data_IF_197784871334
#
_entry.id   IF_197784871334
#
_cell.length_a   1.000
_cell.length_b   1.000
_cell.length_c   1.000
_cell.angle_alpha   90.00
_cell.angle_beta   90.00
_cell.angle_gamma   90.00
#
_symmetry.space_group_name_H-M   'P 1'
#
loop_
_entity.id
_entity.type
_entity.pdbx_description
1 polymer ?
#
# COMPACT_ATOMS: atom_id res chain seq x y z
N UNK A 1 12.00 -22.98 14.33
CA UNK A 1 11.24 -22.19 14.35
C UNK A 1 10.88 -20.54 14.66
N UNK A 2 10.38 -19.96 13.39
CA UNK A 2 10.08 -18.99 13.22
C UNK A 2 10.34 -17.61 14.73
N UNK A 3 11.46 -16.49 14.19
CA UNK A 3 11.36 -15.81 15.40
C UNK A 3 10.12 -14.35 15.42
N UNK A 4 9.09 -15.03 15.32
CA UNK A 4 7.74 -14.31 15.10
C UNK A 4 6.57 -15.19 15.10
N UNK A 5 6.73 -16.30 15.83
CA UNK A 5 5.77 -17.03 15.79
C UNK A 5 5.38 -16.88 17.79
N UNK A 6 3.89 -16.65 17.84
CA UNK A 6 3.56 -16.65 19.01
C UNK A 6 3.33 -17.98 19.50
N UNK A 7 2.64 -18.05 21.01
CA UNK A 7 2.91 -19.50 21.50
C UNK A 7 1.59 -20.50 21.38
N UNK A 8 0.32 -19.54 20.68
CA UNK A 8 -0.82 -19.88 20.40
C UNK A 8 -0.60 -21.27 19.27
N UNK A 9 -0.14 -22.38 18.92
CA UNK A 9 0.33 -22.88 17.85
C UNK A 9 -1.08 -23.91 17.08
N UNK A 10 -1.99 -23.51 17.89
CA UNK A 10 -2.90 -24.58 17.53
C UNK A 10 -4.59 -24.34 17.21
N UNK A 11 -4.26 -22.94 16.89
CA UNK A 11 -5.61 -22.01 16.06
C UNK A 11 -5.69 -22.18 14.50
N UNK A 12 -6.73 -22.79 14.03
CA UNK A 12 -7.18 -22.27 12.73
C UNK A 12 -6.52 -20.92 12.69
N UNK A 13 -5.51 -20.87 10.88
CA UNK A 13 -5.23 -19.06 10.67
C UNK A 13 -6.91 -19.13 9.85
N UNK A 14 -7.03 -17.18 9.10
CA UNK A 14 -7.88 -16.95 8.45
C UNK A 14 -7.34 -15.87 7.73
N UNK A 15 -6.46 -15.23 7.90
CA UNK A 15 -5.37 -14.85 7.04
C UNK A 15 -4.09 -15.16 7.12
N UNK A 16 -3.25 -14.78 5.71
CA UNK A 16 -2.34 -14.76 5.21
C UNK A 16 -1.55 -13.47 4.82
N UNK A 17 -0.63 -13.11 5.35
CA UNK A 17 0.50 -11.81 4.87
C UNK A 17 1.60 -12.36 4.56
N UNK A 18 1.80 -11.99 2.88
CA UNK A 18 2.75 -12.24 2.34
C UNK A 18 4.01 -10.93 2.35
N UNK A 19 5.10 -10.80 2.29
CA UNK A 19 6.37 -10.12 2.50
C UNK A 19 6.82 -10.42 0.55
N UNK A 20 6.79 -9.24 -0.31
CA UNK A 20 7.24 -9.73 -1.94
C UNK A 20 7.96 -8.39 -1.84
N UNK A 21 8.95 -9.08 -2.43
CA UNK A 21 10.19 -8.04 -3.21
C UNK A 21 9.93 -7.94 -4.33
N UNK A 22 10.11 -6.43 -5.10
CA UNK A 22 9.18 -6.69 -6.65
C UNK A 22 10.38 -5.45 -7.29
N UNK A 23 11.07 -5.86 -8.16
CA UNK A 23 12.07 -5.22 -8.69
C UNK A 23 11.52 -3.49 -9.40
N UNK A 24 12.27 -2.51 -9.24
CA UNK A 24 11.44 -1.28 -9.89
C UNK A 24 11.85 -1.31 -11.52
N UNK A 25 13.23 -2.02 -11.95
CA UNK A 25 13.52 -2.19 -12.94
C UNK A 25 13.79 -3.89 -13.50
N UNK A 26 12.56 -4.49 -13.39
CA UNK A 26 13.09 -5.77 -13.82
C UNK A 26 11.28 -6.63 -14.01
N UNK A 27 11.57 -8.53 -14.47
CA UNK A 27 10.22 -8.82 -14.96
C UNK A 27 10.08 -9.55 -13.89
N UNK A 28 10.95 -9.86 -12.44
CA UNK A 28 10.28 -10.70 -11.76
C UNK A 28 10.01 -10.55 -9.99
N UNK A 29 9.59 -10.98 -9.56
CA UNK A 29 9.27 -10.73 -8.19
C UNK A 29 9.43 -11.93 -7.61
N UNK A 30 9.41 -11.83 -5.95
CA UNK A 30 10.11 -13.06 -5.41
C UNK A 30 9.33 -12.95 -4.16
N UNK A 31 8.35 -14.53 -3.62
CA UNK A 31 7.75 -14.30 -1.65
C UNK A 31 8.76 -14.38 -0.75
N UNK A 32 9.25 -13.29 -0.59
CA UNK A 32 10.74 -13.26 0.94
C UNK A 32 10.17 -13.83 2.28
N UNK A 33 8.88 -13.84 2.39
CA UNK A 33 7.97 -13.93 3.88
C UNK A 33 6.34 -14.45 3.62
N UNK A 34 6.10 -15.19 4.39
CA UNK A 34 4.93 -15.85 4.35
C UNK A 34 4.51 -16.37 5.72
N UNK A 35 3.45 -15.69 6.53
CA UNK A 35 3.08 -15.43 7.33
C UNK A 35 1.69 -15.89 7.85
N UNK A 36 1.14 -17.65 8.47
CA UNK A 36 -0.18 -17.32 8.61
C UNK A 36 -0.75 -16.44 10.04
N UNK A 37 -1.42 -16.26 10.23
CA UNK A 37 -2.33 -15.41 11.42
C UNK A 37 -3.62 -15.59 11.44
N UNK A 38 -4.27 -16.29 12.75
CA UNK A 38 -5.24 -16.38 13.08
C UNK A 38 -6.39 -15.39 13.58
N UNK A 39 -5.75 -13.97 13.31
CA UNK A 39 -6.58 -12.44 12.81
C UNK A 39 -5.50 -11.50 12.60
N UNK A 40 -5.48 -10.47 12.27
CA UNK A 40 -4.96 -9.36 11.80
C UNK A 40 -3.94 -9.25 12.61
N UNK A 41 -2.80 -9.09 11.92
CA UNK A 41 -1.09 -8.63 12.43
C UNK A 41 -1.00 -7.33 12.99
N UNK A 42 -0.92 -7.37 14.16
CA UNK A 42 -0.51 -6.13 15.43
C UNK A 42 0.31 -5.41 14.60
N UNK A 43 0.21 -4.31 14.28
CA UNK A 43 0.89 -3.01 13.64
C UNK A 43 2.24 -3.00 14.18
N UNK A 44 3.06 -2.97 15.20
CA UNK A 44 3.72 -3.63 16.33
C UNK A 44 4.41 -4.86 15.52
N UNK A 45 3.87 -5.65 15.39
CA UNK A 45 4.82 -6.87 14.84
C UNK A 45 5.08 -7.00 13.29
N UNK A 46 4.23 -6.03 12.50
CA UNK A 46 4.52 -5.99 11.22
C UNK A 46 5.66 -5.08 10.95
N UNK A 47 5.75 -3.99 11.77
CA UNK A 47 7.12 -2.94 11.57
C UNK A 47 8.02 -3.82 11.96
N UNK A 48 8.24 -4.61 12.66
CA UNK A 48 9.60 -5.85 13.11
C UNK A 48 9.66 -6.89 11.97
N UNK A 49 9.14 -6.98 11.34
CA UNK A 49 8.61 -8.21 10.24
C UNK A 49 9.34 -7.18 9.20
N UNK A 50 8.83 -5.95 8.97
CA UNK A 50 9.25 -5.09 7.86
C UNK A 50 10.59 -5.14 7.73
N UNK A 51 11.18 -4.33 9.13
CA UNK A 51 12.20 -4.07 9.46
C UNK A 51 13.42 -5.25 8.87
N UNK A 52 12.92 -6.34 9.63
CA UNK A 52 13.85 -7.63 9.48
C UNK A 52 14.19 -8.23 8.22
N UNK A 53 13.04 -8.30 7.37
CA UNK A 53 13.01 -8.34 5.90
C UNK A 53 13.36 -7.60 4.94
N UNK A 54 13.92 -6.02 5.64
CA UNK A 54 14.61 -5.44 4.35
C UNK A 54 15.96 -5.97 5.23
N UNK A 55 16.32 -6.20 6.05
CA UNK A 55 17.95 -5.94 6.46
C UNK A 55 18.15 -7.37 6.27
N UNK A 56 17.49 -8.56 5.51
CA UNK A 56 17.71 -9.88 5.44
C UNK A 56 17.61 -9.74 3.54
N UNK A 57 16.66 -8.80 3.05
CA UNK A 57 16.92 -8.73 1.67
C UNK A 57 18.19 -8.28 1.56
N UNK A 58 18.41 -6.97 1.94
CA UNK A 58 20.12 -6.50 1.80
C UNK A 58 21.26 -7.21 2.15
N UNK A 59 21.08 -8.02 3.22
CA UNK A 59 22.34 -8.89 3.10
C UNK A 59 22.16 -9.58 2.21
N UNK A 60 21.00 -10.50 1.67
CA UNK A 60 21.38 -11.20 -0.09
C UNK A 60 21.45 -10.20 -1.06
N UNK A 61 21.84 -9.11 -1.04
CA UNK A 61 22.33 -8.05 -2.11
C UNK A 61 21.12 -7.85 -2.67
N UNK A 62 20.11 -7.60 -2.28
CA UNK A 62 18.55 -6.95 -2.55
C UNK A 62 18.78 -5.79 -2.50
N UNK A 63 19.12 -5.01 -2.92
CA UNK A 63 18.55 -3.28 -2.43
C UNK A 63 17.05 -3.11 -2.63
N UNK A 64 16.88 -2.91 -1.41
CA UNK A 64 15.65 -2.04 -0.65
C UNK A 64 15.26 -0.26 -0.48
N UNK A 65 14.77 0.11 -1.46
CA UNK A 65 14.52 1.48 -2.00
C UNK A 65 13.10 2.52 -1.34
N UNK A 66 12.54 1.05 -1.45
CA UNK A 66 10.90 1.41 -1.62
C UNK A 66 10.09 0.56 -0.68
N UNK A 67 9.08 0.70 0.09
CA UNK A 67 8.20 -0.34 0.84
C UNK A 67 6.81 0.29 0.49
N UNK A 68 5.89 -0.56 -0.35
CA UNK A 68 4.43 -0.25 -0.47
C UNK A 68 3.89 -1.27 0.11
N UNK A 69 2.73 -0.76 0.73
CA UNK A 69 1.49 -1.16 1.22
C UNK A 69 -0.12 -0.55 1.32
N UNK A 70 -0.97 -1.22 0.99
CA UNK A 70 -2.54 -0.33 1.04
C UNK A 70 -2.22 0.24 2.24
N UNK A 71 -3.53 1.17 2.58
CA UNK A 71 -4.15 2.03 3.37
C UNK A 71 -5.00 1.07 4.28
N UNK A 72 -4.40 0.45 4.87
CA UNK A 72 -5.43 -1.09 6.16
C UNK A 72 -4.92 -0.19 7.00
N UNK A 73 -6.22 -0.28 8.44
CA UNK A 73 -5.61 0.37 9.78
C UNK A 73 -4.66 -0.17 10.03
N UNK A 74 -3.77 -1.39 10.01
CA UNK A 74 -2.72 -1.95 10.77
C UNK A 74 -1.61 -1.65 9.78
N UNK A 75 -1.57 -0.96 8.37
CA UNK A 75 -0.39 -0.61 8.06
C UNK A 75 -0.47 0.49 8.12
N UNK A 76 -1.26 1.52 8.50
CA UNK A 76 -0.94 3.01 9.05
C UNK A 76 -0.53 3.33 10.38
N UNK A 77 -0.87 1.81 11.29
CA UNK A 77 -0.42 1.90 12.87
C UNK A 77 1.15 1.37 12.53
N UNK A 78 1.21 0.36 11.73
CA UNK A 78 3.13 0.07 11.35
C UNK A 78 3.56 1.32 11.19
N UNK A 79 2.91 2.32 10.25
CA UNK A 79 3.90 3.45 9.51
C UNK A 79 3.75 4.78 10.42
N UNK A 80 2.80 4.87 11.37
CA UNK A 80 2.85 5.80 12.60
C UNK A 80 4.04 5.20 14.05
N UNK A 81 4.22 4.11 13.53
CA UNK A 81 5.50 3.36 14.76
C UNK A 81 6.76 3.27 14.32
N UNK A 82 6.64 3.44 12.75
CA UNK A 82 8.13 3.97 12.22
C UNK A 82 8.20 5.35 12.11
N UNK A 83 7.58 6.51 12.53
CA UNK A 83 7.70 7.54 12.14
C UNK A 83 7.02 8.49 10.85
N UNK A 84 6.75 7.51 10.07
CA UNK A 84 5.72 8.03 8.86
C UNK A 84 4.33 8.25 9.10
N UNK A 85 4.09 9.42 8.29
CA UNK A 85 2.99 10.09 8.43
C UNK A 85 2.72 11.63 8.86
N UNK A 86 1.87 12.26 8.72
CA UNK A 86 1.66 13.32 9.08
C UNK A 86 1.69 14.15 10.75
N UNK A 87 3.26 14.47 11.50
CA UNK A 87 2.96 15.13 12.52
C UNK A 87 3.05 16.35 12.58
N UNK A 88 2.19 16.80 13.37
CA UNK A 88 2.19 18.64 13.74
C UNK A 88 2.18 19.82 12.39
N UNK A 89 1.60 18.86 11.40
CA UNK A 89 1.97 20.01 9.63
C UNK A 89 3.17 19.52 9.42
N UNK A 90 4.21 18.76 9.41
CA UNK A 90 5.20 17.74 9.22
C UNK A 90 4.60 16.40 8.34
N UNK A 91 5.33 16.26 7.17
CA UNK A 91 4.99 15.18 6.43
C UNK A 91 6.50 14.23 6.44
N UNK A 92 6.33 13.35 6.78
CA UNK A 92 7.52 12.11 7.05
C UNK A 92 7.09 11.31 6.26
N UNK A 93 8.00 10.85 5.12
CA UNK A 93 7.36 9.88 3.96
C UNK A 93 8.79 8.63 3.74
N UNK A 94 9.77 8.80 4.45
CA UNK A 94 11.09 8.20 4.58
C UNK A 94 11.45 8.10 5.92
N UNK A 95 12.49 7.03 5.92
CA UNK A 95 13.04 6.73 7.65
C UNK A 95 14.76 6.31 6.75
N UNK A 96 15.64 6.95 7.87
CA UNK A 96 16.97 6.42 8.03
C UNK A 96 17.08 4.76 7.80
N UNK A 97 17.77 4.35 6.69
CA UNK A 97 17.77 2.86 5.69
C UNK A 97 18.19 1.61 6.94
N UNK A 98 17.81 1.36 7.53
CA UNK A 98 18.36 0.13 8.66
C UNK A 98 19.85 -0.22 8.25
N UNK A 99 20.17 -0.51 7.25
CA UNK A 99 21.42 -1.29 6.53
C UNK A 99 22.30 -0.14 6.54
N UNK A 100 22.08 1.14 5.36
CA UNK A 100 22.69 2.19 5.37
C UNK A 100 22.86 3.55 5.64
N UNK A 101 23.99 4.02 6.07
CA UNK A 101 23.53 5.02 7.43
C UNK A 101 23.26 6.48 5.81
N UNK A 102 23.75 6.28 4.77
CA UNK A 102 23.61 7.24 3.53
C UNK A 102 22.84 6.87 2.94
N UNK A 103 21.51 5.58 2.97
CA UNK A 103 20.31 5.87 2.01
C UNK A 103 18.90 6.13 3.35
N UNK A 104 18.08 5.87 2.63
CA UNK A 104 16.32 6.20 2.71
C UNK A 104 16.01 5.60 2.65
N UNK A 105 15.09 4.88 3.84
CA UNK A 105 13.60 3.96 2.84
C UNK A 105 12.37 4.73 2.83
N UNK A 106 12.02 4.44 1.77
CA UNK A 106 10.76 5.68 1.45
C UNK A 106 9.97 4.02 1.48
N UNK A 107 8.41 5.29 2.01
CA UNK A 107 7.27 4.63 2.00
C UNK A 107 6.14 5.42 1.01
N UNK A 108 5.37 4.37 0.75
CA UNK A 108 4.78 4.51 -0.52
C UNK A 108 3.21 4.10 -0.45
N UNK A 109 2.18 4.50 -0.59
CA UNK A 109 0.74 3.87 -0.70
C UNK A 109 0.27 3.04 -2.15
N UNK A 110 -0.51 1.80 -1.90
CA UNK A 110 -0.94 1.02 -3.34
C UNK A 110 -1.89 2.54 -3.85
N UNK A 111 -1.28 3.03 -4.97
CA UNK A 111 -2.02 4.51 -5.32
C UNK A 111 -3.43 3.54 -6.43
N UNK A 112 -3.14 2.50 -6.59
CA UNK A 112 -4.30 2.05 -7.48
C UNK A 112 -5.48 2.13 -6.47
N UNK A 113 -5.16 1.56 -5.19
CA UNK A 113 -6.02 0.97 -3.96
C UNK A 113 -6.74 2.77 -3.81
N UNK A 114 -5.60 3.64 -3.61
CA UNK A 114 -6.29 4.96 -2.92
C UNK A 114 -7.33 6.22 -4.17
N UNK A 115 -6.96 5.27 -5.41
CA UNK A 115 -7.70 5.74 -7.03
C UNK A 115 -9.04 5.41 -6.61
N UNK A 116 -9.05 3.87 -6.41
CA UNK A 116 -10.62 3.41 -6.02
C UNK A 116 -11.31 3.66 -4.77
N UNK A 117 -10.39 4.27 -3.67
CA UNK A 117 -11.09 4.45 -2.43
C UNK A 117 -12.14 5.73 -3.07
N UNK A 118 -11.11 6.59 -3.69
CA UNK A 118 -11.38 7.86 -3.79
C UNK A 118 -12.82 8.04 -4.70
N UNK A 119 -12.56 7.15 -6.13
CA UNK A 119 -13.82 6.75 -6.79
C UNK A 119 -14.78 6.48 -5.73
N UNK A 120 -15.06 5.21 -4.68
CA UNK A 120 -16.01 4.67 -4.25
C UNK A 120 -16.68 5.80 -3.23
N UNK A 121 -15.71 7.28 -2.88
CA UNK A 121 -16.38 7.86 -1.91
C UNK A 121 -17.05 9.42 -2.80
N UNK A 122 -16.75 8.84 -3.84
CA UNK A 122 -17.57 10.13 -5.29
C UNK A 122 -18.76 9.39 -5.37
N UNK A 123 -18.59 8.26 -5.33
CA UNK A 123 -20.24 7.42 -5.66
C UNK A 123 -20.97 7.23 -4.58
N UNK A 124 -20.75 7.23 -3.64
CA UNK A 124 -21.35 7.58 -2.44
C UNK A 124 -22.00 8.71 -1.95
N UNK A 125 -21.06 9.95 -2.76
CA UNK A 125 -21.49 11.17 -1.93
C UNK A 125 -20.53 12.26 -2.30
N UNK A 126 -20.74 13.81 -2.26
CA UNK A 126 -19.68 14.78 -2.62
C UNK A 126 -18.44 14.56 -1.41
N UNK A 127 -17.41 14.69 -2.22
CA UNK A 127 -16.26 15.49 -1.76
C UNK A 127 -15.95 16.65 -1.17
N UNK A 128 -16.19 17.13 -0.18
CA UNK A 128 -15.24 18.44 0.20
C UNK A 128 -14.39 18.67 0.19
N UNK A 129 -13.80 19.88 -0.34
CA UNK A 129 -13.04 20.22 -0.87
C UNK A 129 -12.64 22.09 -0.53
N UNK A 130 -11.60 22.51 0.01
CA UNK A 130 -11.43 24.12 0.54
C UNK A 130 -12.29 24.90 -0.52
N UNK A 131 -12.34 24.56 -2.03
CA UNK A 131 -13.07 25.47 -3.07
C UNK A 131 -14.57 24.78 -3.32
N UNK A 132 -14.98 24.13 -2.21
CA UNK A 132 -16.40 23.45 -2.73
C UNK A 132 -16.55 22.01 -2.28
N UNK A 133 -17.55 21.66 -2.40
CA UNK A 133 -18.17 20.25 -3.12
C UNK A 133 -18.08 19.52 -4.26
N UNK A 134 -17.09 18.55 -4.64
CA UNK A 134 -16.90 17.89 -5.38
C UNK A 134 -17.94 16.70 -5.95
N UNK A 135 -19.10 16.75 -6.38
CA UNK A 135 -19.87 15.68 -6.65
C UNK A 135 -19.57 14.11 -8.13
N UNK A 136 -19.91 13.47 -7.71
CA UNK A 136 -19.49 12.22 -8.45
C UNK A 136 -20.25 12.41 -9.79
N UNK A 137 -21.55 12.53 -9.65
CA UNK A 137 -22.30 13.38 -10.78
C UNK A 137 -22.07 14.03 -12.20
N UNK A 138 -21.06 15.07 -11.23
CA UNK A 138 -20.78 15.97 -12.18
C UNK A 138 -19.45 15.80 -13.30
N UNK A 139 -18.81 14.46 -12.82
CA UNK A 139 -17.41 14.29 -13.62
C UNK A 139 -17.85 13.60 -14.56
N UNK A 140 -19.12 12.58 -14.65
CA UNK A 140 -19.54 12.11 -15.82
C UNK A 140 -20.40 12.98 -16.47
N UNK A 141 -20.91 14.05 -16.04
CA UNK A 141 -21.56 15.14 -16.91
C UNK A 141 -20.75 16.40 -17.29
N UNK A 142 -19.58 16.42 -17.58
CA UNK A 142 -19.10 17.35 -17.72
C UNK A 142 -17.76 16.68 -18.83
N UNK A 143 -17.86 15.42 -18.86
CA UNK A 143 -16.97 15.28 -19.78
C UNK A 143 -17.71 14.62 -20.84
N UNK A 144 -18.95 14.53 -20.58
CA UNK A 144 -20.37 14.53 -21.58
C UNK A 144 -20.76 15.83 -22.24
N UNK A 145 -20.70 16.58 -21.31
CA UNK A 145 -20.84 17.88 -22.39
C UNK A 145 -20.10 18.62 -22.68
N UNK A 146 -19.04 17.82 -22.83
CA UNK A 146 -17.71 19.10 -23.66
C UNK A 146 -16.39 17.84 -24.55
N UNK A 147 -17.76 16.73 -24.67
CA UNK A 147 -16.93 15.70 -25.78
C UNK A 147 -18.21 14.93 -26.58
N UNK A 148 -19.23 15.56 -26.31
CA UNK A 148 -20.27 14.38 -27.33
C UNK A 148 -20.20 15.38 -28.75
N UNK A 149 -19.27 14.76 -29.57
CA UNK A 149 -18.67 14.65 -31.06
C UNK A 149 -18.17 13.31 -31.51
N UNK A 150 -18.50 12.51 -31.15
CA UNK A 150 -17.96 11.01 -31.87
C UNK A 150 -18.19 9.78 -30.60
N UNK A 151 -18.42 8.55 -30.85
CA UNK A 151 -18.13 7.55 -30.11
C UNK A 151 -18.47 7.35 -29.14
N UNK A 152 -19.42 6.47 -28.87
CA UNK A 152 -20.05 5.54 -28.01
C UNK A 152 -19.17 4.47 -27.56
N UNK A 153 -18.06 4.96 -26.68
CA UNK A 153 -17.54 3.49 -25.89
C UNK A 153 -18.25 2.57 -24.96
N UNK A 154 -18.68 1.61 -25.66
CA UNK A 154 -19.41 0.30 -25.07
C UNK A 154 -18.38 -0.20 -23.92
N UNK A 155 -18.40 -0.75 -23.35
CA UNK A 155 -17.97 -1.35 -22.32
C UNK A 155 -17.18 -2.60 -22.51
N UNK A 156 -15.95 -2.21 -22.91
CA UNK A 156 -15.40 -3.72 -23.79
C UNK A 156 -13.73 -2.92 -23.10
N UNK A 157 -12.80 -4.31 -22.81
CA UNK A 157 -11.17 -4.31 -22.44
C UNK A 157 -10.83 -3.38 -21.40
N UNK A 158 -11.38 -3.36 -20.63
CA UNK A 158 -9.71 -3.33 -19.73
C UNK A 158 -9.48 -4.26 -18.69
N UNK A 159 -8.33 -4.98 -20.12
CA UNK A 159 -7.61 -6.14 -19.46
C UNK A 159 -6.78 -5.31 -18.70
N UNK A 160 -6.35 -5.36 -17.34
CA UNK A 160 -5.49 -4.86 -16.67
C UNK A 160 -4.68 -5.69 -15.71
N UNK A 161 -3.74 -6.63 -16.28
CA UNK A 161 -2.58 -7.46 -15.82
C UNK A 161 -2.06 -6.31 -14.68
N UNK A 162 -2.33 -6.34 -13.10
CA UNK A 162 -1.82 -5.53 -12.40
C UNK A 162 -1.64 -6.88 -11.32
N UNK A 163 -0.54 -6.70 -11.52
CA UNK A 163 -0.21 -8.27 -10.11
C UNK A 163 0.66 -7.24 -8.98
N UNK A 164 0.37 -7.50 -8.01
CA UNK A 164 0.78 -6.78 -6.26
C UNK A 164 2.50 -7.48 -6.06
#
# INVERSE_FOLDING_TARGET
>A
MGFFTTDGQNVPCDHGMIVMFVLLTGKWNQVIGAFATSSNVKGEMLAKILIQATILAEASGLFVDFVTCDGAAWNRKMWDILGIGVKSGKITSKLQHPVDSSRYLHFMSDFPHLLKCVRNTLLKGPLSTPNGKVCGMILYCNCVTHGISGGFLTKSNLKKHFVL
#
